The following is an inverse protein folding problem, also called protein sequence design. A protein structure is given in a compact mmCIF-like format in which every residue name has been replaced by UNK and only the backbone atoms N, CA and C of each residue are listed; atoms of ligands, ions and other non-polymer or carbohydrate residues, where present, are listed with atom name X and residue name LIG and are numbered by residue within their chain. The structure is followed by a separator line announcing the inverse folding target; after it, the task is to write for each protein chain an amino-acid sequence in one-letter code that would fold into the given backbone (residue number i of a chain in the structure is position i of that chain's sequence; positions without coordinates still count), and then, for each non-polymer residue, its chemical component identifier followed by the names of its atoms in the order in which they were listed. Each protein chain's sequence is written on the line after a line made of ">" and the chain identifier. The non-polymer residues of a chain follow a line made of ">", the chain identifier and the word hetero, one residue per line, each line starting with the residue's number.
data_IF_064484462122
#
_entry.id   IF_064484462122
#
_cell.length_a   1.000
_cell.length_b   1.000
_cell.length_c   1.000
_cell.angle_alpha   90.00
_cell.angle_beta   90.00
_cell.angle_gamma   90.00
#
_symmetry.space_group_name_H-M   'P 1'
#
loop_
_entity.id
_entity.type
_entity.pdbx_description
1 polymer ?
#
# COMPACT_ATOMS: atom_id res chain seq x y z
N UNK A 1 -0.84 -25.91 -4.03
CA UNK A 1 -0.34 -24.89 -2.87
C UNK A 1 -1.10 -23.77 -3.01
N UNK A 2 -0.95 -23.10 -1.64
CA UNK A 2 -1.94 -22.29 -1.33
C UNK A 2 -1.59 -20.92 -0.74
N UNK A 3 -2.11 -19.62 -1.10
CA UNK A 3 -1.01 -18.55 -0.52
C UNK A 3 -1.97 -18.04 0.11
N UNK A 4 -2.01 -17.47 1.06
CA UNK A 4 -2.30 -16.27 1.42
C UNK A 4 -2.19 -14.79 1.09
N UNK A 5 -3.70 -14.31 0.56
CA UNK A 5 -3.84 -13.12 -0.44
C UNK A 5 -2.85 -11.39 0.32
N UNK A 6 -1.79 -11.68 -0.17
CA UNK A 6 -0.90 -10.49 0.41
C UNK A 6 -1.13 -9.24 0.36
N UNK A 7 -2.28 -9.04 -0.80
CA UNK A 7 -3.15 -7.55 -0.91
C UNK A 7 -3.65 -7.23 0.48
N UNK A 8 -4.80 -7.80 0.79
CA UNK A 8 -5.28 -8.26 2.22
C UNK A 8 -4.47 -8.07 3.87
N UNK A 9 -3.36 -8.82 3.39
CA UNK A 9 -2.49 -8.65 4.60
C UNK A 9 -2.25 -7.52 4.92
N UNK A 10 -1.68 -6.97 3.45
CA UNK A 10 -0.40 -5.22 3.50
C UNK A 10 -1.73 -4.45 3.37
N UNK A 11 -2.96 -4.55 3.65
CA UNK A 11 -4.26 -3.69 3.63
C UNK A 11 -3.89 -3.56 5.20
N UNK A 12 -4.15 -4.71 6.11
CA UNK A 12 -4.51 -4.67 7.29
C UNK A 12 -3.42 -4.04 8.21
N UNK A 13 -2.32 -4.57 7.80
CA UNK A 13 -1.03 -3.71 8.69
C UNK A 13 -0.99 -2.25 8.26
N UNK A 14 -1.35 -1.54 7.07
CA UNK A 14 -0.88 -0.34 6.94
C UNK A 14 -2.39 0.55 7.85
N UNK A 15 -3.57 -0.32 7.74
CA UNK A 15 -4.69 0.65 8.65
C UNK A 15 -4.36 0.53 9.91
N UNK A 16 -3.58 -0.45 10.56
CA UNK A 16 -2.85 -0.74 12.08
C UNK A 16 -2.51 0.07 12.17
N UNK A 17 -1.59 0.53 11.72
CA UNK A 17 -0.86 1.47 11.82
C UNK A 17 -0.53 2.38 11.32
N UNK A 18 -1.37 2.77 10.25
CA UNK A 18 -1.41 4.61 9.72
C UNK A 18 -3.13 4.81 10.18
N UNK A 19 -3.83 4.35 10.39
CA UNK A 19 -5.34 4.27 10.34
C UNK A 19 -6.15 4.78 9.42
N UNK A 20 -5.69 4.63 8.17
CA UNK A 20 -5.49 5.39 6.85
C UNK A 20 -7.01 4.23 6.20
N UNK A 21 -8.07 4.45 5.65
CA UNK A 21 -8.58 3.50 4.71
C UNK A 21 -7.87 3.19 3.20
N UNK A 22 -8.05 1.84 3.57
CA UNK A 22 -7.22 0.96 1.91
C UNK A 22 -8.66 0.58 1.28
N UNK A 23 -8.15 0.76 0.23
CA UNK A 23 -9.07 -0.18 -1.31
C UNK A 23 -8.20 -0.95 -1.93
N UNK A 24 -9.03 -1.86 -2.29
CA UNK A 24 -8.27 -2.58 -3.71
C UNK A 24 -8.51 -1.96 -5.03
N UNK A 25 -9.99 -1.14 -4.91
CA UNK A 25 -10.43 -0.83 -6.33
C UNK A 25 -10.90 0.44 -6.29
N UNK A 26 -10.07 1.38 -6.96
CA UNK A 26 -10.87 2.81 -7.20
C UNK A 26 -11.76 2.94 -8.02
N UNK A 27 -13.39 3.57 -7.81
CA UNK A 27 -15.00 3.64 -8.75
C UNK A 27 -13.83 4.29 -9.83
N UNK A 28 -14.08 3.89 -11.02
CA UNK A 28 -13.86 4.50 -12.35
C UNK A 28 -14.73 5.85 -12.25
N UNK A 29 -14.22 6.82 -12.57
CA UNK A 29 -15.09 7.86 -13.12
C UNK A 29 -14.98 9.01 -11.77
N UNK A 30 -14.53 8.31 -10.44
CA UNK A 30 -14.87 9.09 -9.38
C UNK A 30 -13.44 10.17 -9.16
N UNK A 31 -13.57 11.53 -8.61
CA UNK A 31 -12.71 12.61 -8.69
C UNK A 31 -11.84 12.26 -7.15
N UNK A 32 -10.65 12.15 -6.96
CA UNK A 32 -9.84 12.08 -5.95
C UNK A 32 -10.49 13.30 -4.34
N UNK A 33 -10.98 14.33 -5.18
CA UNK A 33 -11.34 15.21 -3.90
C UNK A 33 -12.82 14.95 -3.32
N UNK A 34 -13.20 13.67 -3.95
CA UNK A 34 -14.89 12.69 -3.21
C UNK A 34 -14.00 11.96 -2.87
N UNK A 35 -13.03 11.69 -2.40
CA UNK A 35 -13.04 10.25 -1.57
C UNK A 35 -12.33 10.64 -0.38
N UNK A 36 -12.66 9.49 0.70
CA UNK A 36 -11.76 9.57 1.94
C UNK A 36 -10.84 9.55 2.39
N UNK A 37 -9.94 10.76 2.77
CA UNK A 37 -8.61 11.01 2.90
C UNK A 37 -8.45 11.04 4.50
N UNK A 38 -7.44 10.01 5.06
CA UNK A 38 -5.96 9.48 3.71
C UNK A 38 -6.34 8.39 3.26
N UNK A 39 -6.30 8.23 2.21
CA UNK A 39 -7.06 6.75 1.52
C UNK A 39 -5.32 6.19 0.54
N UNK A 40 -5.33 5.17 0.84
CA UNK A 40 -4.18 4.13 0.53
C UNK A 40 -4.76 2.89 -0.67
N UNK A 41 -4.34 3.08 -1.94
CA UNK A 41 -4.77 2.24 -3.04
C UNK A 41 -4.02 0.84 -2.92
N UNK A 42 -3.93 -0.57 -2.77
CA UNK A 42 -3.67 -1.44 -2.56
C UNK A 42 -4.26 -2.27 -3.29
N UNK A 43 -2.92 -2.45 -5.07
CA UNK A 43 -3.52 -3.68 -5.41
C UNK A 43 -2.35 -4.67 -5.96
N UNK A 44 -2.39 -5.76 -6.71
CA UNK A 44 -1.27 -6.71 -6.95
C UNK A 44 -1.61 -6.62 -8.66
N UNK A 45 -0.16 -6.12 -9.52
CA UNK A 45 -0.21 -6.12 -10.84
C UNK A 45 0.41 -7.18 -10.88
N UNK A 46 0.90 -7.97 -10.50
CA UNK A 46 1.73 -9.74 -11.17
C UNK A 46 2.52 -10.29 -9.94
N UNK A 47 2.01 -11.92 -10.53
CA UNK A 47 2.07 -12.61 -9.46
C UNK A 47 3.55 -13.66 -10.38
N UNK A 48 4.48 -13.88 -9.83
CA UNK A 48 5.33 -14.99 -10.03
C UNK A 48 5.90 -16.14 -9.05
N UNK A 49 5.38 -17.21 -10.13
CA UNK A 49 5.30 -18.54 -8.86
C UNK A 49 6.79 -19.56 -9.27
N UNK A 50 7.30 -19.50 -8.32
CA UNK A 50 8.59 -20.27 -8.11
C UNK A 50 8.35 -21.76 -7.21
N UNK A 51 9.50 -22.41 -7.20
CA UNK A 51 9.26 -23.40 -6.69
C UNK A 51 8.32 -23.45 -5.62
N UNK A 52 8.91 -22.79 -4.74
CA UNK A 52 8.78 -23.21 -2.81
C UNK A 52 8.10 -21.17 -2.41
N UNK A 53 7.64 -20.58 -3.48
CA UNK A 53 7.54 -19.22 -3.12
C UNK A 53 6.95 -18.60 -3.98
N UNK A 54 5.96 -17.40 -3.86
CA UNK A 54 5.46 -16.90 -5.08
C UNK A 54 6.10 -14.94 -4.44
N UNK A 55 6.51 -14.63 -5.40
CA UNK A 55 6.70 -13.07 -5.62
C UNK A 55 5.77 -12.56 -6.30
N UNK A 56 4.76 -11.42 -5.70
CA UNK A 56 3.86 -10.62 -6.22
C UNK A 56 4.02 -9.49 -6.16
N UNK A 57 4.09 -8.42 -6.92
CA UNK A 57 4.32 -7.29 -7.45
C UNK A 57 2.99 -5.97 -7.08
N UNK A 58 3.14 -5.43 -6.18
CA UNK A 58 2.25 -4.68 -5.82
C UNK A 58 2.27 -3.13 -6.27
N UNK A 59 1.34 -2.63 -6.27
CA UNK A 59 1.70 -1.20 -6.36
C UNK A 59 0.32 -0.83 -4.91
N UNK A 60 1.22 0.55 -4.52
CA UNK A 60 0.88 1.04 -3.27
C UNK A 60 0.49 2.72 -3.58
N UNK A 61 -0.25 2.84 -3.63
CA UNK A 61 -0.83 4.43 -4.02
C UNK A 61 -1.32 5.02 -3.02
N UNK A 62 -0.72 6.01 -2.30
CA UNK A 62 -0.87 7.25 -1.01
C UNK A 62 -1.66 8.31 -1.26
N UNK A 63 -2.40 8.32 -0.91
CA UNK A 63 -3.43 9.98 -1.16
C UNK A 63 -3.41 10.48 0.23
N UNK A 64 -3.47 12.04 0.24
CA UNK A 64 -3.67 12.63 1.20
C UNK A 64 -4.19 13.94 0.60
N UNK A 65 -4.59 14.46 1.45
CA UNK A 65 -4.69 16.33 1.39
C UNK A 65 -3.52 16.94 1.27
N UNK A 66 -3.56 17.82 0.30
CA UNK A 66 -2.46 18.98 0.38
C UNK A 66 -2.38 19.65 1.55
N UNK A 67 -0.90 19.59 2.19
CA UNK A 67 -0.65 20.29 3.26
C UNK A 67 -1.41 21.80 3.14
N UNK A 68 -2.13 22.45 4.33
CA UNK A 68 -2.36 23.50 4.26
C UNK A 68 -1.31 24.22 5.26
N UNK A 69 -0.53 24.10 6.18
CA UNK A 69 0.25 24.46 6.92
C UNK A 69 1.77 23.73 7.44
N UNK A 70 2.86 24.70 8.38
CA UNK A 70 3.72 23.88 8.65
C UNK A 70 3.62 22.81 9.92
N UNK A 71 4.34 21.63 9.61
CA UNK A 71 4.08 20.20 10.65
C UNK A 71 2.57 19.33 10.56
N UNK A 72 2.07 20.12 9.21
CA UNK A 72 0.72 19.00 8.33
C UNK A 72 1.45 18.15 7.52
N UNK A 73 1.21 16.96 7.83
CA UNK A 73 1.91 15.73 6.66
C UNK A 73 0.98 15.52 5.62
N UNK A 74 1.76 15.32 4.41
CA UNK A 74 0.57 15.17 3.64
C UNK A 74 1.20 13.53 3.09
N UNK A 75 1.13 13.22 2.14
CA UNK A 75 1.28 12.09 1.19
C UNK A 75 2.31 11.42 1.56
N UNK A 76 3.78 12.08 1.10
CA UNK A 76 5.00 11.80 1.85
C UNK A 76 4.91 11.28 3.43
N UNK A 77 4.38 12.09 4.11
CA UNK A 77 4.81 11.70 5.48
C UNK A 77 3.65 10.27 5.60
N UNK A 78 2.55 10.10 5.13
CA UNK A 78 1.90 8.85 4.83
C UNK A 78 2.57 8.13 4.39
N UNK A 79 2.84 8.17 3.25
CA UNK A 79 4.13 7.17 2.75
C UNK A 79 5.46 6.54 3.19
N UNK A 80 5.64 7.66 3.91
CA UNK A 80 6.89 6.72 5.28
C UNK A 80 6.15 6.18 6.26
N UNK A 81 4.84 6.53 7.10
CA UNK A 81 4.58 5.33 7.68
C UNK A 81 4.29 4.48 7.18
N UNK A 82 3.72 3.99 5.75
CA UNK A 82 3.35 2.99 5.03
C UNK A 82 4.61 2.01 5.04
N UNK A 83 5.42 2.52 4.53
CA UNK A 83 6.51 1.62 4.36
C UNK A 83 7.17 1.42 5.45
N UNK A 84 7.53 1.49 6.47
CA UNK A 84 7.29 1.26 7.92
C UNK A 84 6.66 0.32 8.51
N UNK A 85 5.35 0.37 7.96
CA UNK A 85 4.45 -0.42 8.25
C UNK A 85 4.66 -2.15 7.69
N UNK A 86 5.53 -2.19 6.42
CA UNK A 86 5.60 -2.99 5.46
C UNK A 86 7.20 -3.39 5.94
N UNK A 87 7.90 -2.86 6.48
CA UNK A 87 9.57 -2.91 6.76
C UNK A 87 9.57 -4.36 8.02
N UNK A 88 8.53 -4.86 8.80
CA UNK A 88 8.42 -5.50 9.41
C UNK A 88 8.38 -7.32 9.14
N UNK A 89 9.32 -7.79 9.52
CA UNK A 89 9.31 -9.34 8.76
C UNK A 89 8.77 -10.65 9.88
N UNK A 90 7.48 -10.80 9.40
CA UNK A 90 6.96 -11.13 8.92
C UNK A 90 5.91 -10.08 8.84
N UNK A 91 4.84 -9.63 8.09
CA UNK A 91 4.26 -8.41 8.04
C UNK A 91 2.85 -9.24 8.21
N UNK A 92 2.22 -8.82 9.41
CA UNK A 92 1.25 -9.97 9.43
C UNK A 92 -0.64 -8.85 9.63
N UNK A 93 -1.35 -9.61 8.94
CA UNK A 93 -2.46 -9.18 9.03
C UNK A 93 -3.68 -10.38 9.86
N UNK A 94 -5.27 -9.66 9.65
CA UNK A 94 -6.45 -10.56 10.46
C UNK A 94 -5.93 -12.32 9.28
N UNK A 95 -5.70 -12.52 8.09
CA UNK A 95 -6.12 -13.72 7.27
C UNK A 95 -4.37 -14.20 7.02
N UNK A 96 -3.60 -13.67 7.81
CA UNK A 96 -2.11 -14.71 7.67
C UNK A 96 -1.35 -13.10 7.79
N UNK A 97 0.07 -13.95 7.06
CA UNK A 97 0.94 -13.22 6.88
C UNK A 97 2.03 -12.73 5.60
N UNK A 98 2.96 -12.26 5.42
CA UNK A 98 3.37 -11.98 3.77
C UNK A 98 4.86 -11.99 4.57
N UNK A 99 6.01 -13.36 4.36
CA UNK A 99 7.10 -13.58 4.78
C UNK A 99 7.91 -11.85 4.76
N UNK A 100 8.14 -11.68 3.42
CA UNK A 100 9.17 -10.00 3.45
C UNK A 100 7.97 -8.99 2.42
N UNK A 101 8.50 -8.15 2.99
CA UNK A 101 7.92 -6.89 1.61
C UNK A 101 8.91 -5.91 1.52
N UNK A 102 9.61 -6.02 0.11
CA UNK A 102 10.44 -4.75 -0.17
C UNK A 102 9.90 -3.16 -0.86
N UNK A 103 10.53 -2.33 -0.77
CA UNK A 103 9.97 -1.26 -1.73
C UNK A 103 10.83 -0.75 -2.89
N UNK A 104 11.07 -1.41 -3.73
CA UNK A 104 12.01 -1.40 -4.96
C UNK A 104 12.07 -0.16 -5.16
N UNK A 105 11.27 0.82 -5.58
CA UNK A 105 10.68 2.24 -6.19
C UNK A 105 9.59 3.17 -6.00
N UNK A 106 9.74 4.12 -5.35
CA UNK A 106 8.93 5.64 -4.43
C UNK A 106 8.80 6.46 -5.84
N UNK A 107 7.79 6.88 -6.32
CA UNK A 107 7.72 7.90 -6.87
C UNK A 107 7.50 9.01 -5.99
N UNK A 108 8.06 10.52 -6.86
CA UNK A 108 7.91 11.69 -5.73
C UNK A 108 6.62 12.13 -5.76
N UNK A 109 6.34 12.81 -4.93
CA UNK A 109 4.85 13.60 -4.78
C UNK A 109 4.32 14.07 -6.02
N UNK A 110 3.02 13.94 -6.34
CA UNK A 110 2.33 14.50 -7.31
C UNK A 110 1.20 15.07 -7.02
N UNK A 111 0.35 15.82 -7.68
CA UNK A 111 -0.88 16.46 -7.03
C UNK A 111 -1.84 16.30 -8.59
N UNK A 112 -2.42 15.82 -7.67
CA UNK A 112 -4.16 15.19 -8.24
C UNK A 112 -5.49 16.08 -7.98
N UNK A 113 -5.43 17.08 -9.69
CA UNK A 113 -6.82 18.06 -9.16
C UNK A 113 -6.46 19.43 -8.02
N UNK A 114 -5.36 19.52 -7.75
CA UNK A 114 -4.64 20.73 -6.88
C UNK A 114 -4.83 20.33 -5.64
N UNK A 115 -5.94 19.42 -5.43
CA UNK A 115 -6.30 19.39 -3.80
C UNK A 115 -5.80 17.93 -2.77
N UNK A 116 -5.50 16.98 -3.57
CA UNK A 116 -5.00 15.62 -3.22
C UNK A 116 -3.63 15.32 -3.68
N UNK A 117 -2.60 15.11 -2.76
CA UNK A 117 -1.38 14.98 -2.93
C UNK A 117 -1.37 12.82 -3.70
N UNK A 118 -0.41 12.41 -4.68
CA UNK A 118 -0.39 10.94 -4.39
C UNK A 118 1.28 10.44 -4.46
N UNK A 119 1.40 9.74 -3.68
CA UNK A 119 2.72 8.77 -3.87
C UNK A 119 2.27 7.58 -4.05
N UNK A 120 3.57 7.02 -5.26
CA UNK A 120 3.38 5.20 -5.66
C UNK A 120 4.46 4.74 -5.21
N UNK A 121 4.35 3.80 -4.39
CA UNK A 121 5.01 2.83 -4.25
C UNK A 121 4.66 1.57 -5.14
N UNK A 122 6.18 0.90 -5.76
CA UNK A 122 6.29 -0.17 -6.03
C UNK A 122 7.02 -1.29 -5.03
N UNK A 123 6.39 -2.35 -4.66
CA UNK A 123 6.50 -3.09 -4.16
C UNK A 123 6.26 -4.90 -4.00
N UNK A 124 7.23 -5.57 -4.10
CA UNK A 124 7.41 -6.80 -3.79
C UNK A 124 7.47 -7.53 -2.62
N UNK A 125 6.05 -8.67 -2.59
CA UNK A 125 6.08 -9.19 -1.78
C UNK A 125 6.32 -10.56 -1.57
N UNK A 126 6.83 -11.28 -1.05
CA UNK A 126 7.46 -12.67 -0.94
C UNK A 126 7.04 -13.40 -0.12
N UNK A 127 5.79 -14.70 -0.15
CA UNK A 127 5.67 -15.70 0.44
C UNK A 127 5.86 -17.08 0.01
N UNK A 128 6.11 -17.92 1.20
CA UNK A 128 5.54 -18.95 1.20
C UNK A 128 4.28 -19.92 0.99
N UNK A 129 4.37 -21.01 0.91
CA UNK A 129 2.96 -21.49 0.71
C UNK A 129 2.31 -21.61 1.76
N UNK A 130 1.23 -21.58 2.36
CA UNK A 130 0.70 -22.13 3.78
C UNK A 130 0.04 -23.57 3.66
N UNK A 131 0.16 -24.48 2.80
CA UNK A 131 0.20 -25.45 2.72
C UNK A 131 1.06 -26.90 2.37
#
# INVERSE_FOLDING_TARGET
>A
MTYTDPVQVMRDAITRATGAKTVRVIQEGSLPDTWPMPLVHVYATQYQDLDFERITSVAVDVYAKTPTGPGVGGADALADEVVEAMSVRPVVGASGWVDQVSVPSRLGVRTAYGVVEVVGLSVEAVQRPTD
#
